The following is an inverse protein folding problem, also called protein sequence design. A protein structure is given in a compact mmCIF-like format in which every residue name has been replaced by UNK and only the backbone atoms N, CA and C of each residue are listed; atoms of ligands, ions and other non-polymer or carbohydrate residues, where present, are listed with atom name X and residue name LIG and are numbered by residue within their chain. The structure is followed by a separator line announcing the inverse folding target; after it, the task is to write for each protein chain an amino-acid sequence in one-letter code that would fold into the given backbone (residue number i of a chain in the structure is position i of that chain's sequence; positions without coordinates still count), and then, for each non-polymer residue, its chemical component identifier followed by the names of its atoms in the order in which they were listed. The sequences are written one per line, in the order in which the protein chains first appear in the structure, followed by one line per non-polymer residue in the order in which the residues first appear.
data_IF_479872777286
#
_entry.id   IF_479872777286
#
_cell.length_a   1.000
_cell.length_b   1.000
_cell.length_c   1.000
_cell.angle_alpha   90.00
_cell.angle_beta   90.00
_cell.angle_gamma   90.00
#
_symmetry.space_group_name_H-M   'P 1'
#
loop_
_entity.id
_entity.type
_entity.pdbx_description
1 polymer ?
#
# COMPACT_ATOMS: atom_id res chain seq x y z
N UNK A 1 -3.36 43.01 -5.97
CA UNK A 1 -3.31 42.38 -4.82
C UNK A 1 -3.10 40.73 -4.42
N UNK A 2 -1.86 40.23 -4.99
CA UNK A 2 -1.63 38.81 -5.22
C UNK A 2 -1.34 38.03 -4.39
N UNK A 3 -2.33 37.23 -3.10
CA UNK A 3 -2.31 36.44 -2.45
C UNK A 3 -1.65 35.14 -2.69
N UNK A 4 -0.56 34.52 -2.96
CA UNK A 4 0.31 33.50 -2.75
C UNK A 4 -0.04 32.99 -1.77
N UNK A 5 -0.62 31.63 -2.13
CA UNK A 5 -0.52 30.19 -1.11
C UNK A 5 0.87 29.86 -0.49
N UNK A 6 0.45 30.07 1.33
CA UNK A 6 2.16 29.93 1.32
C UNK A 6 1.89 28.22 1.67
N UNK A 7 2.69 27.31 1.21
CA UNK A 7 2.77 26.12 1.21
C UNK A 7 3.42 25.84 2.46
N UNK A 8 2.73 25.42 3.81
CA UNK A 8 3.23 24.85 4.79
C UNK A 8 4.01 23.90 4.89
N UNK A 9 5.16 24.17 4.54
CA UNK A 9 5.50 22.90 4.48
C UNK A 9 5.80 22.12 6.30
N UNK A 10 5.08 20.79 6.63
CA UNK A 10 5.00 20.33 7.54
C UNK A 10 6.57 19.88 8.25
N UNK A 11 6.97 20.35 9.20
CA UNK A 11 7.84 20.16 9.86
C UNK A 11 8.63 19.13 10.10
N UNK A 12 9.69 18.54 9.78
CA UNK A 12 10.67 17.53 9.94
C UNK A 12 10.85 17.63 11.36
N UNK A 13 10.08 16.97 12.41
CA UNK A 13 10.83 16.98 13.62
C UNK A 13 11.35 15.95 13.58
N UNK A 14 12.93 16.14 13.89
CA UNK A 14 13.86 15.34 13.68
C UNK A 14 13.64 14.05 14.90
N UNK A 15 12.72 14.22 15.51
CA UNK A 15 12.20 13.08 16.84
C UNK A 15 11.35 12.57 16.22
N UNK A 16 10.43 12.28 14.85
CA UNK A 16 9.96 11.95 14.16
C UNK A 16 10.11 10.92 13.18
N UNK A 17 11.35 10.60 12.98
CA UNK A 17 12.34 9.87 11.90
C UNK A 17 12.10 8.67 12.43
N UNK A 18 11.16 8.41 11.74
CA UNK A 18 11.48 6.22 12.01
C UNK A 18 12.77 6.10 11.01
N UNK A 19 13.53 5.47 11.24
CA UNK A 19 14.26 4.59 10.79
C UNK A 19 13.80 3.47 9.84
N UNK A 20 14.09 3.25 8.67
CA UNK A 20 13.78 2.01 7.90
C UNK A 20 14.01 0.68 8.72
N UNK A 21 12.99 -0.24 8.49
CA UNK A 21 12.70 -1.64 9.23
C UNK A 21 13.19 -2.59 8.39
N UNK A 22 14.25 -3.20 8.77
CA UNK A 22 14.89 -4.79 8.29
C UNK A 22 13.86 -5.73 8.85
N UNK A 23 13.12 -6.32 7.81
CA UNK A 23 12.79 -7.59 8.07
C UNK A 23 12.69 -8.79 7.09
N UNK A 24 14.02 -9.71 7.73
CA UNK A 24 14.70 -10.43 6.89
C UNK A 24 15.95 -10.07 5.63
N UNK A 25 14.99 -10.27 4.57
CA UNK A 25 15.63 -9.67 3.30
C UNK A 25 14.74 -8.27 2.66
N UNK A 26 13.49 -7.84 3.51
CA UNK A 26 12.66 -6.70 3.54
C UNK A 26 13.49 -5.48 3.96
N UNK A 27 13.51 -4.29 3.46
CA UNK A 27 13.38 -3.36 4.08
C UNK A 27 12.18 -2.67 3.97
N UNK A 28 11.29 -2.37 4.99
CA UNK A 28 10.24 -1.29 5.49
C UNK A 28 10.95 0.24 5.61
N UNK A 29 10.21 0.86 4.73
CA UNK A 29 10.53 2.34 4.71
C UNK A 29 9.24 2.63 5.41
N UNK A 30 8.09 2.40 4.78
CA UNK A 30 6.97 2.72 5.68
C UNK A 30 6.34 2.02 7.14
N UNK A 31 6.12 2.06 8.05
CA UNK A 31 5.59 1.20 9.04
C UNK A 31 4.22 0.61 8.62
N UNK A 32 3.39 1.12 7.86
CA UNK A 32 1.90 1.00 7.47
C UNK A 32 1.89 -0.42 6.21
N UNK A 33 1.38 -1.53 7.23
CA UNK A 33 0.86 -2.55 6.27
C UNK A 33 -0.18 -2.68 5.68
N UNK A 34 -0.68 -2.39 4.47
CA UNK A 34 -2.10 -2.49 4.15
C UNK A 34 -2.77 -3.75 3.62
N UNK A 35 -3.98 -4.17 3.97
CA UNK A 35 -4.89 -5.37 3.09
C UNK A 35 -5.31 -5.37 1.86
N UNK A 36 -5.29 -5.97 1.12
CA UNK A 36 -6.15 -5.64 -0.29
C UNK A 36 -7.65 -6.43 -0.42
N UNK A 37 -8.47 -7.17 0.75
CA UNK A 37 -9.85 -7.69 0.47
C UNK A 37 -11.05 -6.77 0.70
N UNK A 38 -11.14 -5.68 1.02
CA UNK A 38 -12.52 -4.95 1.38
C UNK A 38 -12.90 -3.84 0.56
N UNK A 39 -12.44 -3.84 -1.00
CA UNK A 39 -12.41 -2.79 -1.44
C UNK A 39 -12.89 -3.26 -2.61
N UNK A 40 -14.03 -1.80 -2.95
CA UNK A 40 -15.34 -2.49 -3.42
C UNK A 40 -15.16 -2.08 -5.20
N UNK A 41 -14.00 -1.69 -5.42
CA UNK A 41 -13.45 -1.72 -6.86
C UNK A 41 -12.05 -1.71 -7.04
N UNK A 42 -11.22 -1.98 -7.43
CA UNK A 42 -9.73 -2.49 -7.90
C UNK A 42 -8.83 -1.10 -8.32
N UNK A 43 -9.47 -0.11 -8.78
CA UNK A 43 -9.42 1.25 -9.19
C UNK A 43 -9.39 2.39 -7.52
N UNK A 44 -10.51 1.95 -6.60
CA UNK A 44 -10.67 2.42 -5.38
C UNK A 44 -9.44 2.12 -4.47
N UNK A 45 -9.01 0.46 -4.31
CA UNK A 45 -7.79 -0.11 -4.06
C UNK A 45 -6.63 0.55 -4.39
N UNK A 46 -6.54 0.51 -5.63
CA UNK A 46 -4.98 0.98 -6.20
C UNK A 46 -4.79 2.86 -5.95
N UNK A 47 -5.97 3.34 -5.89
CA UNK A 47 -5.87 4.94 -5.34
C UNK A 47 -5.53 5.34 -3.19
N UNK A 48 -6.44 4.08 -2.90
CA UNK A 48 -5.76 4.11 -1.55
C UNK A 48 -3.90 3.28 -1.28
N UNK A 49 -3.72 2.81 -2.10
CA UNK A 49 -2.36 1.98 -1.77
C UNK A 49 -1.73 3.19 -2.12
N UNK A 50 -2.07 4.10 -3.01
CA UNK A 50 -1.18 4.94 -3.54
C UNK A 50 -0.79 6.06 -1.98
N UNK A 51 -2.10 6.51 -2.03
CA UNK A 51 -1.96 7.21 -0.74
C UNK A 51 -1.27 6.93 0.52
N UNK A 52 -1.65 5.98 0.68
CA UNK A 52 -1.34 5.20 2.53
C UNK A 52 0.22 5.36 2.21
N UNK A 53 0.94 5.44 1.49
CA UNK A 53 2.49 5.29 1.29
C UNK A 53 2.78 3.91 1.73
N UNK A 54 2.31 3.19 2.05
CA UNK A 54 2.71 1.53 1.85
C UNK A 54 3.40 1.25 1.10
N UNK A 55 4.51 0.44 1.48
CA UNK A 55 5.58 -0.30 0.45
C UNK A 55 4.96 -2.02 0.31
N UNK A 56 4.17 -2.63 1.67
CA UNK A 56 4.24 -3.94 1.48
C UNK A 56 2.80 -3.74 1.90
N UNK A 57 1.87 -4.70 1.02
CA UNK A 57 0.33 -5.02 0.99
C UNK A 57 -0.17 -6.47 1.27
N UNK A 58 -0.71 -7.05 1.79
CA UNK A 58 -1.37 -8.40 2.24
C UNK A 58 -2.40 -8.75 1.43
N UNK A 59 -1.89 -10.05 0.78
CA UNK A 59 -2.64 -11.11 0.06
C UNK A 59 -3.25 -11.99 0.43
N UNK A 60 -4.57 -12.27 0.68
CA UNK A 60 -5.28 -13.19 1.40
C UNK A 60 -5.14 -14.54 0.10
N UNK A 61 -4.57 -15.73 0.29
CA UNK A 61 -3.69 -17.08 -0.16
C UNK A 61 -4.98 -17.65 -0.16
N UNK A 62 -6.36 -17.58 -1.06
CA UNK A 62 -7.03 -19.02 -1.39
C UNK A 62 -7.08 -19.33 -2.65
N UNK A 63 -7.33 -20.74 -2.45
CA UNK A 63 -7.17 -21.38 -3.53
C UNK A 63 -8.47 -21.03 -5.07
N UNK A 64 -9.42 -20.85 -4.24
CA UNK A 64 -10.66 -20.48 -5.12
C UNK A 64 -11.16 -19.17 -5.63
N UNK A 65 -10.33 -18.24 -5.16
CA UNK A 65 -10.64 -16.32 -5.45
C UNK A 65 -9.67 -16.07 -6.14
N UNK A 66 -8.68 -15.87 -6.77
CA UNK A 66 -7.69 -15.24 -7.07
C UNK A 66 -7.97 -14.49 -8.21
N UNK A 67 -9.76 -14.60 -8.85
CA UNK A 67 -10.46 -14.29 -9.62
C UNK A 67 -11.81 -12.93 -9.52
N UNK A 68 -11.48 -11.77 -9.96
CA UNK A 68 -13.08 -11.07 -9.54
C UNK A 68 -14.19 -11.86 -10.44
N UNK A 69 -15.79 -11.41 -10.54
CA UNK A 69 -16.84 -11.79 -11.53
C UNK A 69 -16.14 -11.35 -12.54
N UNK A 70 -15.57 -10.52 -13.11
CA UNK A 70 -15.33 -10.32 -14.27
C UNK A 70 -13.88 -11.10 -15.12
N UNK A 71 -13.42 -11.94 -14.14
CA UNK A 71 -12.19 -12.55 -14.86
C UNK A 71 -10.88 -12.00 -14.32
N UNK A 72 -10.90 -10.84 -13.66
CA UNK A 72 -9.56 -10.36 -13.35
C UNK A 72 -9.41 -11.08 -11.81
N UNK A 73 -7.82 -10.59 -12.60
CA UNK A 73 -7.01 -11.45 -11.05
C UNK A 73 -6.09 -10.23 -10.36
N UNK A 74 -6.36 -10.22 -8.81
CA UNK A 74 -5.71 -8.85 -8.05
C UNK A 74 -4.55 -8.87 -8.35
N UNK A 75 -3.91 -9.92 -8.76
CA UNK A 75 -2.10 -9.62 -9.47
C UNK A 75 -2.16 -9.24 -10.44
N UNK A 76 -3.43 -9.21 -11.46
CA UNK A 76 -3.09 -8.43 -12.63
C UNK A 76 -3.20 -6.39 -12.77
N UNK A 77 -3.92 -6.19 -11.40
CA UNK A 77 -3.88 -4.75 -10.42
C UNK A 77 -3.00 -4.34 -9.88
N UNK A 78 -2.09 -5.14 -8.89
CA UNK A 78 -0.64 -4.73 -8.58
C UNK A 78 0.39 -4.57 -9.10
N UNK A 79 0.67 -3.83 -8.72
CA UNK A 79 2.49 -3.04 -9.30
C UNK A 79 2.98 -3.79 -8.10
N UNK A 80 3.73 -5.12 -8.54
CA UNK A 80 4.76 -5.58 -7.83
C UNK A 80 6.04 -5.60 -8.39
N UNK A 81 6.29 -4.37 -9.17
CA UNK A 81 7.62 -3.37 -8.98
C UNK A 81 7.52 -2.33 -7.51
N UNK A 82 6.47 -2.29 -7.06
CA UNK A 82 6.22 -0.89 -6.53
C UNK A 82 6.12 -1.58 -4.87
N UNK A 83 4.91 -2.73 -4.84
CA UNK A 83 4.63 -3.14 -3.51
C UNK A 83 5.30 -4.86 -3.27
N UNK A 84 5.85 -4.95 -2.47
CA UNK A 84 6.55 -6.37 -1.82
C UNK A 84 5.01 -7.06 -1.45
N UNK A 85 4.38 -7.97 -1.95
CA UNK A 85 3.54 -8.90 -1.80
C UNK A 85 3.63 -10.00 -0.55
N UNK A 86 2.78 -9.94 0.84
CA UNK A 86 3.14 -10.18 1.82
C UNK A 86 1.96 -11.31 2.25
N UNK A 87 1.81 -12.63 1.77
CA UNK A 87 1.00 -13.67 1.56
C UNK A 87 0.61 -14.02 3.03
N UNK A 88 -0.82 -14.12 3.55
CA UNK A 88 -1.40 -14.26 4.47
C UNK A 88 -2.67 -15.29 4.66
N UNK A 89 -2.94 -16.05 5.46
CA UNK A 89 -3.44 -17.14 5.72
C UNK A 89 -5.10 -16.68 5.91
N UNK A 90 -5.46 -15.49 5.82
CA UNK A 90 -6.81 -14.76 6.42
C UNK A 90 -7.62 -15.18 5.07
N UNK A 91 -8.51 -15.91 5.82
CA UNK A 91 -10.03 -16.59 5.10
C UNK A 91 -11.12 -16.92 6.06
#
# INVERSE_FOLDING_TARGET
MNTTPTTTTAGSDPKLSIAPLQIGPVTLTSRLIVGTGKYETYDIMQSALAASGANVITVAVRRERLVDRDGRSLLDVIDTDRYTILPNTAG
#
